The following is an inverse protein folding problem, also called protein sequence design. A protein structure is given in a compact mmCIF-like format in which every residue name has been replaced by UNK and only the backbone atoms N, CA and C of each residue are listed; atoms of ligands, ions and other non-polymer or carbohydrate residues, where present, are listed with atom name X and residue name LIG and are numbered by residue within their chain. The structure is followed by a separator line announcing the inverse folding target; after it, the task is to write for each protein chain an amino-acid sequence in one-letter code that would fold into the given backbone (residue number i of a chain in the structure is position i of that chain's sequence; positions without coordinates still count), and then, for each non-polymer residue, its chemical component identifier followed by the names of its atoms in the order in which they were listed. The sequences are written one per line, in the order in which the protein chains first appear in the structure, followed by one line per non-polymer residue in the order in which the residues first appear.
data_IF_235200086958
#
_entry.id   IF_235200086958
#
_cell.length_a   1.000
_cell.length_b   1.000
_cell.length_c   1.000
_cell.angle_alpha   90.00
_cell.angle_beta   90.00
_cell.angle_gamma   90.00
#
_symmetry.space_group_name_H-M   'P 1'
#
loop_
_entity.id
_entity.type
_entity.pdbx_description
1 polymer ?
#
# COMPACT_ATOMS: atom_id res chain seq x y z
N UNK A 1 -9.58 4.53 16.89
CA UNK A 1 -8.31 4.34 17.18
C UNK A 1 -7.65 5.47 17.84
N UNK A 2 -6.58 5.03 18.67
CA UNK A 2 -6.14 6.01 19.64
C UNK A 2 -5.42 7.24 18.63
N UNK A 3 -5.20 8.20 19.17
CA UNK A 3 -4.22 9.42 18.49
C UNK A 3 -2.73 9.21 17.80
N UNK A 4 -2.22 8.20 18.85
CA UNK A 4 -0.50 8.11 18.85
C UNK A 4 -1.13 7.03 16.96
N UNK A 5 -1.93 6.17 16.86
CA UNK A 5 -1.95 5.16 15.95
C UNK A 5 -2.40 6.70 14.73
N UNK A 6 -3.43 7.12 14.92
CA UNK A 6 -3.78 8.57 13.90
C UNK A 6 -2.61 9.32 13.67
N UNK A 7 -1.73 9.73 14.49
CA UNK A 7 -0.46 10.49 14.42
C UNK A 7 0.34 9.29 13.26
N UNK A 8 1.18 8.00 13.87
CA UNK A 8 1.91 7.63 12.80
C UNK A 8 1.14 7.42 11.23
N UNK A 9 -0.17 7.17 11.24
CA UNK A 9 -0.67 7.07 9.85
C UNK A 9 -0.51 8.37 9.04
N UNK A 10 -0.47 9.73 9.48
CA UNK A 10 -0.89 10.60 8.72
C UNK A 10 0.99 11.03 8.60
N UNK A 11 1.80 10.43 8.88
CA UNK A 11 2.97 10.46 8.16
C UNK A 11 3.81 10.09 7.11
N UNK A 12 2.97 8.63 6.85
CA UNK A 12 3.71 7.82 5.88
C UNK A 12 5.33 7.71 6.35
N UNK A 13 5.32 6.06 6.12
CA UNK A 13 6.31 5.58 6.86
C UNK A 13 6.78 4.05 6.27
N UNK A 14 8.10 3.48 6.37
CA UNK A 14 7.99 2.19 6.37
C UNK A 14 7.29 0.82 7.21
N UNK A 15 6.31 -0.15 6.78
CA UNK A 15 5.93 -1.02 7.46
C UNK A 15 5.96 -2.26 6.90
N UNK A 16 5.37 -3.14 7.96
CA UNK A 16 5.16 -4.34 6.84
C UNK A 16 3.61 -4.56 6.94
N UNK A 17 3.34 -5.32 5.59
CA UNK A 17 1.85 -6.13 5.45
C UNK A 17 2.03 -7.47 5.55
N UNK A 18 1.33 -8.10 6.11
CA UNK A 18 0.76 -9.59 6.28
C UNK A 18 -0.30 -10.19 4.97
N UNK A 19 0.03 -10.45 3.63
CA UNK A 19 -1.56 -11.00 2.85
C UNK A 19 -1.06 -12.19 2.98
N UNK A 20 -2.21 -12.37 2.23
CA UNK A 20 -2.68 -14.33 2.46
C UNK A 20 -2.01 -14.91 0.98
N UNK A 21 -1.27 -15.85 1.13
CA UNK A 21 -0.95 -16.38 0.43
C UNK A 21 -2.13 -16.95 -1.05
N UNK A 22 -2.05 -16.58 -2.32
CA UNK A 22 -3.09 -16.83 -3.22
C UNK A 22 -3.42 -18.70 -3.07
N UNK A 23 -1.80 -19.11 -2.98
CA UNK A 23 -1.79 -20.40 -3.54
C UNK A 23 -2.20 -21.71 -2.01
N UNK A 24 -1.37 -20.63 -1.10
CA UNK A 24 -1.33 -21.68 0.04
C UNK A 24 -2.23 -21.40 0.96
N UNK A 25 -3.23 -20.45 1.20
CA UNK A 25 -3.48 -19.51 2.39
C UNK A 25 -3.11 -19.22 3.58
N UNK A 26 -1.23 -19.48 3.56
CA UNK A 26 -0.15 -18.96 4.49
C UNK A 26 -0.20 -17.78 4.64
N UNK A 27 0.10 -16.94 5.60
CA UNK A 27 0.42 -15.43 5.66
C UNK A 27 1.98 -15.15 5.49
N UNK A 28 1.42 -14.03 4.84
CA UNK A 28 3.08 -13.34 4.02
C UNK A 28 3.19 -12.10 4.29
N UNK A 29 4.67 -12.19 5.07
CA UNK A 29 4.54 -10.74 5.42
C UNK A 29 6.03 -9.97 4.70
N UNK A 30 5.42 -8.77 4.33
CA UNK A 30 6.83 -7.88 4.01
C UNK A 30 7.00 -6.33 4.11
N UNK A 31 7.91 -6.35 3.85
CA UNK A 31 8.12 -4.60 4.39
C UNK A 31 8.11 -3.96 3.06
N UNK A 32 7.38 -2.99 3.29
CA UNK A 32 6.76 -1.92 2.33
C UNK A 32 6.92 -0.36 3.09
N UNK A 33 6.68 0.38 1.83
CA UNK A 33 6.59 2.51 2.19
C UNK A 33 4.90 2.30 1.93
N UNK A 34 4.44 3.37 2.97
CA UNK A 34 3.00 3.51 3.00
C UNK A 34 3.30 5.13 2.60
N UNK A 35 2.16 5.63 1.86
CA UNK A 35 1.99 7.66 1.79
C UNK A 35 0.86 7.77 2.12
N UNK A 36 0.30 8.91 2.83
CA UNK A 36 -0.73 9.76 3.30
C UNK A 36 -0.80 10.92 2.40
N UNK A 37 -1.72 10.37 1.49
CA UNK A 37 -2.05 11.79 0.53
C UNK A 37 -3.67 12.36 1.15
N UNK A 38 -3.51 13.77 1.76
CA UNK A 38 -4.82 14.20 2.06
C UNK A 38 -5.54 13.37 2.89
N UNK A 39 -4.54 12.65 4.27
CA UNK A 39 -5.46 11.96 4.67
C UNK A 39 -5.96 10.44 4.17
N UNK A 40 -5.84 9.96 3.18
CA UNK A 40 -6.04 8.77 2.27
C UNK A 40 -4.40 7.95 2.28
N UNK A 41 -4.93 6.54 2.60
CA UNK A 41 -3.55 5.64 2.85
C UNK A 41 -2.93 5.13 1.65
N UNK A 42 -2.40 5.25 1.02
CA UNK A 42 -1.71 4.32 0.02
C UNK A 42 -0.32 3.68 -0.84
N UNK A 43 -0.59 2.03 -0.78
CA UNK A 43 0.80 1.74 -0.87
C UNK A 43 1.54 1.33 -2.47
N UNK A 44 2.29 1.93 -2.83
CA UNK A 44 3.03 1.68 -3.80
C UNK A 44 4.48 1.03 -3.88
N UNK A 45 4.76 1.41 -5.14
CA UNK A 45 6.20 0.39 -5.37
C UNK A 45 7.05 1.05 -7.00
N UNK A 46 7.99 0.79 -7.24
CA UNK A 46 8.65 0.95 -8.05
C UNK A 46 8.21 0.44 -9.58
N UNK A 47 7.87 1.03 -10.83
CA UNK A 47 7.91 -0.10 -11.57
C UNK A 47 8.29 -1.36 -11.67
N UNK A 48 7.60 -2.27 -12.17
CA UNK A 48 8.33 -3.23 -12.94
C UNK A 48 6.83 -4.22 -13.85
N UNK A 49 7.78 -4.37 -14.91
CA UNK A 49 6.78 -5.55 -16.19
C UNK A 49 6.02 -6.88 -14.77
N UNK A 50 6.64 -7.39 -14.25
CA UNK A 50 6.09 -8.24 -13.03
C UNK A 50 5.33 -7.92 -12.09
N UNK A 51 4.18 -8.36 -11.59
CA UNK A 51 3.63 -7.97 -10.60
C UNK A 51 4.02 -8.52 -9.66
N UNK A 52 4.06 -7.72 -8.52
CA UNK A 52 4.65 -8.16 -6.96
C UNK A 52 3.84 -9.31 -6.23
N UNK A 53 4.15 -10.04 -5.79
CA UNK A 53 3.38 -11.34 -4.98
C UNK A 53 2.26 -10.75 -3.80
N UNK A 54 2.72 -10.06 -3.34
CA UNK A 54 1.73 -9.11 -2.19
C UNK A 54 0.62 -8.59 -3.02
N UNK A 55 1.00 -8.00 -4.21
CA UNK A 55 -0.19 -7.51 -5.05
C UNK A 55 -1.32 -8.59 -5.42
N UNK A 56 -0.49 -9.47 -6.41
CA UNK A 56 -1.45 -10.60 -6.71
C UNK A 56 -2.21 -11.02 -5.55
N UNK A 57 -1.84 -11.26 -4.25
CA UNK A 57 -2.60 -11.64 -2.99
C UNK A 57 -3.45 -10.96 -3.06
N UNK A 58 -3.61 -10.00 -2.81
CA UNK A 58 -4.63 -8.43 -2.63
C UNK A 58 -5.29 -8.22 -3.14
N UNK A 59 -5.12 -8.62 -4.92
CA UNK A 59 -5.89 -9.00 -6.28
C UNK A 59 -7.06 -10.11 -5.89
N UNK A 60 -6.48 -11.43 -5.22
CA UNK A 60 -6.79 -12.84 -4.85
C UNK A 60 -8.02 -12.20 -3.45
N UNK A 61 -7.41 -11.63 -2.25
CA UNK A 61 -8.23 -11.51 -1.03
C UNK A 61 -7.61 -10.10 -0.57
N UNK A 62 -8.54 -9.34 -0.36
CA UNK A 62 -8.40 -7.86 -0.09
C UNK A 62 -7.71 -7.70 1.11
N UNK A 63 -7.94 -8.66 2.21
CA UNK A 63 -7.95 -8.50 3.83
C UNK A 63 -6.17 -8.37 3.84
N UNK A 64 -6.08 -7.71 4.60
CA UNK A 64 -4.32 -8.33 5.18
C UNK A 64 -4.21 -7.41 6.36
N UNK A 65 -3.01 -7.24 6.82
CA UNK A 65 -2.66 -6.69 8.05
C UNK A 65 -1.64 -5.86 7.94
N UNK A 66 -2.24 -4.43 8.63
CA UNK A 66 -0.84 -3.22 8.55
C UNK A 66 -0.68 -2.77 9.45
N UNK A 67 1.09 -3.59 9.63
CA UNK A 67 1.69 -3.18 11.08
C UNK A 67 2.52 -2.26 10.93
N UNK A 68 2.01 -1.04 12.31
CA UNK A 68 2.94 0.01 12.52
C UNK A 68 4.19 -0.86 13.15
N UNK A 69 5.32 -0.46 12.75
CA UNK A 69 6.90 -0.61 13.50
C UNK A 69 7.68 0.26 13.99
N UNK A 70 7.20 1.35 13.90
CA UNK A 70 8.01 2.74 14.07
C UNK A 70 8.08 2.95 15.55
N UNK A 71 7.81 4.08 16.23
CA UNK A 71 7.54 4.65 16.96
C UNK A 71 6.22 3.97 18.39
N UNK A 72 5.44 4.11 17.16
CA UNK A 72 4.17 3.28 17.66
C UNK A 72 4.04 1.92 16.87
N UNK A 73 3.94 0.92 17.93
CA UNK A 73 3.27 -0.35 17.01
C UNK A 73 2.57 -1.20 17.20
N UNK A 74 1.60 -1.24 16.24
CA UNK A 74 0.41 -1.58 16.25
C UNK A 74 0.24 -2.66 15.28
N UNK A 75 -0.85 -3.74 15.03
CA UNK A 75 -1.23 -4.53 13.93
C UNK A 75 -2.98 -4.35 13.72
N UNK A 76 -2.66 -3.37 12.79
CA UNK A 76 -4.16 -3.20 12.54
C UNK A 76 -4.97 -3.66 10.82
N UNK A 77 -5.89 -4.23 11.14
CA UNK A 77 -6.80 -5.15 10.02
C UNK A 77 -6.73 -4.39 8.89
N UNK A 78 -6.75 -4.50 7.99
CA UNK A 78 -6.94 -3.44 6.93
C UNK A 78 -7.40 -4.12 5.79
N UNK A 79 -8.47 -3.24 4.56
CA UNK A 79 -8.97 -3.75 3.23
C UNK A 79 -8.04 -3.48 2.09
N UNK A 80 -7.44 -3.76 1.41
CA UNK A 80 -7.56 -2.84 0.18
C UNK A 80 -8.05 -2.69 -0.83
N UNK A 81 -7.43 -1.69 -2.29
CA UNK A 81 -8.42 -1.58 -3.08
C UNK A 81 -7.45 -1.01 -3.87
N UNK A 82 -7.42 -2.33 -4.97
CA UNK A 82 -6.17 -2.29 -5.74
C UNK A 82 -6.71 -1.31 -6.85
N UNK A 83 -6.05 -0.30 -7.61
CA UNK A 83 -6.24 0.84 -8.34
C UNK A 83 -5.95 0.67 -9.34
N UNK A 84 -6.80 0.41 -10.46
CA UNK A 84 -6.71 -0.36 -11.86
C UNK A 84 -7.33 0.73 -12.85
N UNK A 85 -8.01 1.46 -12.53
CA UNK A 85 -8.29 2.84 -13.24
C UNK A 85 -7.11 3.81 -13.88
N UNK A 86 -6.84 3.71 -15.23
CA UNK A 86 -5.56 4.61 -15.60
C UNK A 86 -5.39 6.00 -15.23
N UNK A 87 -6.74 6.45 -15.42
CA UNK A 87 -7.28 8.35 -15.15
C UNK A 87 -6.95 8.50 -12.90
N UNK A 88 -7.48 7.88 -12.31
CA UNK A 88 -6.61 7.58 -11.02
C UNK A 88 -5.48 7.33 -10.43
N UNK A 89 -4.84 6.09 -11.29
CA UNK A 89 -3.38 6.15 -11.13
C UNK A 89 -2.77 7.39 -11.45
N UNK A 90 -2.75 7.66 -12.80
CA UNK A 90 -2.37 8.88 -13.10
C UNK A 90 -2.39 10.06 -12.40
N UNK A 91 -3.20 10.44 -11.40
CA UNK A 91 -3.82 11.32 -10.83
C UNK A 91 -3.04 11.39 -9.25
N UNK A 92 -3.18 10.10 -8.45
CA UNK A 92 -2.29 9.58 -7.57
C UNK A 92 -0.63 9.75 -7.66
N UNK A 93 -0.08 8.56 -8.67
CA UNK A 93 1.09 8.42 -9.37
C UNK A 93 1.89 10.16 -9.48
N UNK A 94 1.56 11.24 -9.79
CA UNK A 94 1.51 12.26 -10.45
C UNK A 94 2.20 12.93 -8.97
N UNK A 95 1.30 12.70 -7.94
CA UNK A 95 1.72 13.22 -6.30
C UNK A 95 3.25 12.07 -6.00
N UNK A 96 3.03 11.31 -6.38
CA UNK A 96 3.82 10.45 -6.34
C UNK A 96 5.16 10.66 -6.80
N UNK A 97 5.15 11.13 -7.86
CA UNK A 97 6.31 11.78 -8.49
C UNK A 97 7.42 12.96 -7.73
N UNK A 98 6.81 13.12 -6.73
CA UNK A 98 8.00 14.22 -6.05
C UNK A 98 8.30 13.09 -5.09
N UNK A 99 8.20 12.05 -5.20
CA UNK A 99 8.92 10.98 -4.14
C UNK A 99 10.18 10.57 -4.82
N UNK A 100 10.66 10.92 -6.39
CA UNK A 100 12.39 10.65 -6.70
C UNK A 100 11.40 9.10 -7.76
N UNK A 101 10.09 9.10 -8.48
CA UNK A 101 10.19 8.81 -9.41
C UNK A 101 10.26 9.16 -11.03
N UNK A 102 11.05 8.52 -11.58
CA UNK A 102 11.39 9.13 -12.73
C UNK A 102 11.00 9.04 -14.11
N UNK A 103 9.41 8.10 -14.12
CA UNK A 103 8.64 7.89 -15.51
C UNK A 103 7.36 7.57 -14.67
N UNK A 104 6.31 8.83 -14.87
CA UNK A 104 4.76 8.76 -14.47
C UNK A 104 4.30 7.79 -15.30
N UNK A 105 4.84 7.52 -17.09
CA UNK A 105 3.69 6.97 -17.56
C UNK A 105 4.42 5.54 -17.51
N UNK A 106 5.75 4.91 -16.88
CA UNK A 106 5.65 3.64 -16.49
C UNK A 106 5.78 3.43 -15.78
N UNK A 107 5.26 4.83 -14.41
CA UNK A 107 4.03 4.15 -13.55
C UNK A 107 3.03 3.82 -13.30
N UNK A 108 2.25 4.78 -14.18
CA UNK A 108 0.71 4.25 -14.32
C UNK A 108 0.72 3.29 -15.02
N UNK A 109 1.80 2.91 -15.58
CA UNK A 109 1.35 1.34 -16.99
C UNK A 109 1.94 0.26 -15.15
N UNK A 110 3.36 0.13 -14.50
CA UNK A 110 3.93 -1.06 -13.87
C UNK A 110 3.68 -0.72 -12.39
N UNK A 111 3.52 0.14 -11.58
CA UNK A 111 3.85 0.62 -10.73
C UNK A 111 2.39 -0.32 -9.53
N UNK A 112 2.60 -0.80 -8.90
CA UNK A 112 1.48 -1.14 -7.91
C UNK A 112 0.98 -0.24 -7.43
N UNK A 113 -0.25 -0.09 -7.04
CA UNK A 113 -1.02 0.95 -6.25
C UNK A 113 -1.98 0.54 -5.31
N UNK A 114 -2.29 1.12 -4.78
CA UNK A 114 -3.37 0.05 -3.30
C UNK A 114 -4.10 1.49 -2.49
N UNK A 115 -5.25 1.72 -2.49
CA UNK A 115 -5.49 2.14 -1.35
C UNK A 115 -5.92 1.50 0.04
N UNK A 116 -5.43 2.05 0.81
CA UNK A 116 -5.73 1.03 2.05
C UNK A 116 -6.80 1.81 3.11
N UNK A 117 -8.10 1.43 3.33
CA UNK A 117 -8.74 1.51 4.58
C UNK A 117 -8.42 0.67 5.63
N UNK A 118 -8.06 1.18 6.87
CA UNK A 118 -7.92 0.31 8.06
C UNK A 118 -9.23 0.23 8.59
N UNK A 119 -9.83 -0.99 9.13
CA UNK A 119 -11.01 -1.70 9.74
C UNK A 119 -10.71 -1.20 10.94
N UNK A 120 -11.80 -0.65 11.23
CA UNK A 120 -12.25 -0.18 12.74
C UNK A 120 -12.97 -1.25 13.47
#
# INVERSE_FOLDING_TARGET
MNDDILAALSEGKVIDITTTGRKTGEPRRKEIVFHNIGGRIYISGVPRERKRDWLVNLEADPHFVFHLKGDVVADLPATARVIDDPDERRQVLAIAEKWGWDDLEDGVRHSPLVEVTIDD
#
